data_IF_034617741901
#
_entry.id   IF_034617741901
#
_cell.length_a   1.000
_cell.length_b   1.000
_cell.length_c   1.000
_cell.angle_alpha   90.00
_cell.angle_beta   90.00
_cell.angle_gamma   90.00
#
_symmetry.space_group_name_H-M   'P 1'
#
loop_
_entity.id
_entity.type
_entity.pdbx_description
1 polymer ?
#
# COMPACT_ATOMS: atom_id res chain seq x y z
N UNK A 1 -61.69 -20.15 -25.18
CA UNK A 1 -61.19 -19.52 -23.88
C UNK A 1 -60.07 -18.76 -24.12
N UNK A 2 -60.11 -17.06 -24.52
CA UNK A 2 -58.90 -16.65 -25.17
C UNK A 2 -57.78 -16.00 -23.89
N UNK A 3 -56.60 -16.11 -24.48
CA UNK A 3 -55.31 -15.94 -23.49
C UNK A 3 -55.24 -14.46 -23.22
N UNK A 4 -54.90 -13.84 -21.59
CA UNK A 4 -54.40 -12.55 -22.02
C UNK A 4 -53.34 -12.44 -22.73
N UNK A 5 -53.45 -11.13 -23.35
CA UNK A 5 -52.72 -10.25 -23.85
C UNK A 5 -52.49 -8.98 -23.76
N UNK A 6 -51.22 -8.33 -23.96
CA UNK A 6 -50.72 -6.94 -24.20
C UNK A 6 -51.02 -6.20 -25.31
N UNK A 7 -51.61 -5.05 -25.14
CA UNK A 7 -51.95 -4.07 -26.24
C UNK A 7 -51.75 -2.87 -25.96
N UNK A 8 -51.54 -2.33 -27.29
CA UNK A 8 -51.19 -1.26 -27.33
C UNK A 8 -52.39 -0.22 -27.87
N UNK A 9 -53.39 0.87 -27.50
CA UNK A 9 -53.94 1.56 -28.12
C UNK A 9 -53.07 2.75 -29.65
N UNK A 10 -54.03 2.88 -30.29
CA UNK A 10 -53.15 3.84 -31.36
C UNK A 10 -53.35 5.16 -30.33
N UNK A 11 -52.24 5.75 -30.40
CA UNK A 11 -52.37 7.14 -30.29
C UNK A 11 -51.86 6.59 -27.94
N UNK A 12 -51.85 5.87 -27.08
CA UNK A 12 -51.17 5.67 -26.20
C UNK A 12 -50.01 4.92 -25.59
N UNK A 13 -48.64 5.12 -25.38
CA UNK A 13 -47.84 4.70 -25.06
C UNK A 13 -47.78 3.46 -24.14
N UNK A 14 -48.95 3.78 -23.48
CA UNK A 14 -49.11 2.69 -22.28
C UNK A 14 -48.94 1.14 -22.73
N UNK A 15 -48.50 0.22 -22.33
CA UNK A 15 -48.99 -0.84 -22.71
C UNK A 15 -49.53 -1.44 -21.49
N UNK A 16 -51.05 -2.39 -21.83
CA UNK A 16 -52.23 -2.44 -21.53
C UNK A 16 -52.56 -3.98 -21.28
N UNK A 17 -52.98 -4.36 -20.20
CA UNK A 17 -53.19 -5.76 -20.36
C UNK A 17 -54.91 -6.43 -20.19
N UNK A 18 -55.53 -7.05 -21.61
CA UNK A 18 -56.96 -6.99 -21.47
C UNK A 18 -56.51 -8.62 -21.31
N UNK A 19 -58.12 -9.43 -20.67
CA UNK A 19 -58.34 -10.15 -21.02
C UNK A 19 -57.33 -11.07 -19.25
N UNK A 20 -57.65 -10.19 -18.32
CA UNK A 20 -57.26 -10.79 -17.05
C UNK A 20 -58.71 -11.46 -16.29
N UNK A 21 -58.09 -12.62 -15.57
CA UNK A 21 -59.64 -13.12 -14.64
C UNK A 21 -59.75 -12.27 -13.34
N UNK A 22 -60.84 -12.38 -12.83
CA UNK A 22 -60.96 -11.37 -12.11
C UNK A 22 -61.30 -11.97 -10.80
N UNK A 23 -61.41 -11.34 -9.55
CA UNK A 23 -61.86 -12.80 -7.69
C UNK A 23 -61.83 -11.56 -7.19
N UNK A 24 -62.91 -11.35 -6.67
CA UNK A 24 -63.93 -10.67 -5.40
C UNK A 24 -62.78 -11.15 -4.22
N UNK A 25 -62.63 -10.08 -3.46
CA UNK A 25 -61.15 -10.04 -2.24
C UNK A 25 -62.25 -9.55 -0.94
N UNK A 26 -62.57 -9.95 -0.19
CA UNK A 26 -63.12 -9.15 1.48
C UNK A 26 -61.86 -7.90 2.10
N UNK A 27 -60.67 -8.48 1.23
CA UNK A 27 -60.15 -7.22 2.21
C UNK A 27 -58.67 -7.06 1.20
N UNK A 28 -57.97 -6.89 1.36
CA UNK A 28 -56.63 -5.67 -0.30
C UNK A 28 -55.70 -7.48 0.38
N UNK A 29 -55.45 -7.92 -0.14
CA UNK A 29 -54.75 -9.42 -0.16
C UNK A 29 -53.22 -9.03 0.06
N UNK A 30 -52.60 -9.93 1.19
CA UNK A 30 -51.23 -9.64 1.42
C UNK A 30 -50.63 -10.27 0.30
N UNK A 31 -49.03 -10.22 0.30
CA UNK A 31 -48.03 -10.32 -0.81
C UNK A 31 -48.04 -11.76 -0.45
N UNK A 32 -47.93 -12.79 0.19
CA UNK A 32 -47.36 -14.48 0.36
C UNK A 32 -49.21 -14.37 -0.24
N UNK A 33 -50.16 -14.08 0.37
CA UNK A 33 -51.77 -15.06 -0.70
C UNK A 33 -51.50 -14.68 -2.31
N UNK A 34 -51.58 -13.00 -2.44
CA UNK A 34 -51.17 -12.83 -3.71
C UNK A 34 -49.86 -13.78 -4.45
N UNK A 35 -49.30 -14.22 -3.96
CA UNK A 35 -48.34 -15.04 -4.77
C UNK A 35 -48.45 -16.80 -5.01
N UNK A 36 -49.02 -17.22 -3.78
CA UNK A 36 -50.02 -18.38 -4.07
C UNK A 36 -50.74 -18.56 -5.13
N UNK A 37 -52.22 -17.93 -4.37
CA UNK A 37 -52.50 -17.65 -5.86
C UNK A 37 -52.54 -17.38 -7.20
N UNK A 38 -51.45 -16.42 -7.74
CA UNK A 38 -51.17 -16.36 -9.00
C UNK A 38 -50.35 -17.87 -9.56
N UNK A 39 -49.49 -18.71 -8.37
CA UNK A 39 -49.10 -19.94 -9.04
C UNK A 39 -50.03 -20.54 -9.94
N UNK A 40 -51.51 -20.87 -9.65
CA UNK A 40 -52.53 -21.29 -10.06
C UNK A 40 -53.57 -20.55 -10.88
N UNK A 41 -53.23 -19.30 -10.66
CA UNK A 41 -54.26 -18.61 -11.91
C UNK A 41 -53.45 -17.45 -12.76
N UNK A 42 -52.12 -17.54 -12.73
CA UNK A 42 -51.59 -16.51 -13.77
C UNK A 42 -50.62 -15.66 -12.67
N UNK A 43 -49.51 -15.94 -13.73
CA UNK A 43 -47.90 -14.96 -12.85
C UNK A 43 -48.14 -13.65 -12.50
N UNK A 44 -49.01 -12.79 -13.41
CA UNK A 44 -48.72 -11.62 -13.93
C UNK A 44 -50.32 -11.03 -12.73
N UNK A 45 -50.16 -9.92 -11.95
CA UNK A 45 -51.27 -9.89 -10.74
C UNK A 45 -51.54 -8.10 -11.13
N UNK A 46 -52.83 -8.00 -10.67
CA UNK A 46 -53.09 -6.55 -10.93
C UNK A 46 -53.76 -6.08 -9.63
N UNK A 47 -53.96 -5.34 -8.82
CA UNK A 47 -54.56 -4.93 -7.31
C UNK A 47 -55.20 -4.03 -7.99
N UNK A 48 -56.86 -3.71 -7.46
CA UNK A 48 -57.70 -3.00 -7.56
C UNK A 48 -58.70 -2.76 -6.47
N UNK A 49 -58.73 -1.75 -6.81
CA UNK A 49 -59.81 -1.07 -5.16
C UNK A 49 -60.63 -0.72 -6.06
N UNK A 50 -62.25 -0.49 -5.61
CA UNK A 50 -62.95 0.10 -6.76
C UNK A 50 -63.78 1.31 -6.16
N UNK A 51 -64.07 2.35 -7.34
CA UNK A 51 -64.77 2.81 -6.80
C UNK A 51 -65.78 3.19 -5.60
N UNK A 52 -66.32 1.95 -4.89
CA UNK A 52 -67.35 1.58 -4.12
C UNK A 52 -66.76 0.88 -3.33
N UNK A 53 -65.37 0.67 -3.27
CA UNK A 53 -64.71 0.87 -2.20
C UNK A 53 -64.36 -0.90 -1.95
N UNK A 54 -64.48 -1.72 -2.87
CA UNK A 54 -64.58 -3.70 -3.10
C UNK A 54 -62.85 -3.37 -2.92
N UNK A 55 -62.59 -4.51 -2.47
CA UNK A 55 -61.14 -5.09 -3.51
C UNK A 55 -61.46 -6.58 -4.32
N UNK A 56 -60.50 -5.92 -5.78
CA UNK A 56 -60.11 -7.19 -6.49
C UNK A 56 -58.84 -7.39 -7.09
N UNK A 57 -58.75 -8.50 -7.35
CA UNK A 57 -57.84 -8.81 -7.75
C UNK A 57 -57.23 -10.42 -9.57
N UNK A 58 -56.62 -9.18 -10.06
CA UNK A 58 -56.65 -9.78 -11.55
C UNK A 58 -55.81 -10.02 -11.85
N UNK A 59 -55.65 -11.93 -12.37
CA UNK A 59 -54.49 -12.42 -13.07
C UNK A 59 -54.48 -12.94 -13.91
N UNK A 60 -53.06 -12.90 -14.67
CA UNK A 60 -53.36 -12.86 -16.21
C UNK A 60 -51.86 -13.90 -16.20
N UNK A 61 -52.10 -15.11 -17.58
CA UNK A 61 -50.65 -15.77 -17.68
C UNK A 61 -50.38 -14.68 -19.32
N UNK A 62 -48.97 -14.40 -19.40
CA UNK A 62 -48.61 -13.81 -20.62
C UNK A 62 -47.38 -14.01 -21.17
N UNK A 63 -47.12 -14.19 -21.98
CA UNK A 63 -45.77 -14.68 -22.65
C UNK A 63 -45.05 -13.56 -22.82
N UNK A 64 -44.02 -13.25 -22.37
CA UNK A 64 -43.36 -12.22 -22.22
C UNK A 64 -41.83 -12.65 -21.94
N UNK A 65 -40.43 -11.93 -22.60
CA UNK A 65 -39.34 -12.18 -22.34
C UNK A 65 -38.94 -11.22 -21.43
N UNK A 66 -37.11 -11.84 -20.85
CA UNK A 66 -36.85 -11.37 -19.94
C UNK A 66 -37.42 -9.90 -19.08
N UNK A 67 -37.72 -8.78 -19.92
CA UNK A 67 -38.15 -7.33 -19.55
C UNK A 67 -39.54 -7.33 -19.06
N UNK A 68 -40.14 -7.45 -18.84
CA UNK A 68 -41.16 -7.19 -18.38
C UNK A 68 -41.60 -5.52 -18.36
N UNK A 69 -41.49 -4.56 -18.83
CA UNK A 69 -42.19 -3.62 -18.85
C UNK A 69 -43.61 -2.58 -17.92
N UNK A 70 -43.20 -1.80 -17.93
CA UNK A 70 -44.81 -1.42 -17.19
C UNK A 70 -46.05 -1.52 -17.22
N UNK A 71 -46.68 -2.04 -17.39
CA UNK A 71 -48.24 -2.82 -17.94
C UNK A 71 -48.40 -2.30 -16.66
N UNK A 72 -50.16 -1.98 -17.67
CA UNK A 72 -51.19 -1.36 -16.91
C UNK A 72 -52.16 -2.10 -17.14
N UNK A 73 -53.60 -2.81 -16.28
CA UNK A 73 -54.28 -3.64 -16.68
C UNK A 73 -55.79 -2.46 -17.14
N UNK A 74 -56.28 -2.45 -18.32
CA UNK A 74 -56.80 -1.99 -19.47
C UNK A 74 -58.20 -2.12 -18.11
N UNK A 75 -58.83 -3.26 -18.00
CA UNK A 75 -59.85 -3.79 -16.93
C UNK A 75 -60.55 -2.98 -15.97
N UNK A 76 -59.09 -2.89 -15.49
CA UNK A 76 -59.19 -2.09 -14.16
C UNK A 76 -59.04 -0.54 -14.40
N UNK A 77 -58.55 0.03 -15.62
CA UNK A 77 -58.87 1.73 -15.82
C UNK A 77 -59.80 1.99 -16.24
N UNK A 78 -60.62 1.10 -16.87
CA UNK A 78 -62.15 1.11 -17.75
C UNK A 78 -63.39 0.96 -16.69
N UNK A 79 -62.99 0.13 -15.98
CA UNK A 79 -64.42 -0.39 -15.26
C UNK A 79 -65.20 0.93 -13.95
N UNK A 80 -64.27 1.69 -13.91
CA UNK A 80 -64.98 2.83 -13.18
C UNK A 80 -65.22 3.98 -13.93
N UNK A 81 -65.08 4.03 -15.40
CA UNK A 81 -65.61 4.78 -16.62
C UNK A 81 -67.02 4.95 -16.38
N UNK A 82 -68.22 3.91 -15.98
CA UNK A 82 -69.16 4.19 -16.28
C UNK A 82 -69.88 3.57 -14.71
N UNK A 83 -70.91 4.06 -14.25
CA UNK A 83 -72.10 3.53 -13.39
C UNK A 83 -72.28 1.65 -13.82
N UNK A 84 -72.00 1.25 -12.74
CA UNK A 84 -72.89 -0.26 -12.64
C UNK A 84 -74.57 -0.27 -12.99
N UNK A 85 -74.70 -1.25 -13.42
CA UNK A 85 -74.11 -2.34 -13.88
C UNK A 85 -74.28 -1.99 -15.61
N UNK A 86 -73.08 -2.03 -16.06
CA UNK A 86 -72.63 -2.17 -17.43
C UNK A 86 -71.99 -3.04 -18.11
N UNK A 87 -72.09 -2.82 -19.78
CA UNK A 87 -70.80 -4.03 -20.54
C UNK A 87 -70.43 -3.43 -21.50
N UNK A 88 -69.58 -3.47 -22.01
CA UNK A 88 -68.85 -2.64 -23.35
C UNK A 88 -68.36 -3.69 -24.34
N UNK A 89 -68.51 -3.33 -25.54
CA UNK A 89 -67.82 -4.73 -26.36
C UNK A 89 -66.80 -3.44 -27.36
N UNK A 90 -65.80 -3.58 -27.07
CA UNK A 90 -65.03 -3.01 -28.40
C UNK A 90 -64.02 -3.21 -29.69
N UNK A 91 -64.36 -3.20 -30.74
CA UNK A 91 -63.55 -2.89 -31.64
C UNK A 91 -62.20 -2.55 -31.84
N UNK A 92 -60.99 -3.30 -31.23
CA UNK A 92 -59.73 -2.69 -31.22
C UNK A 92 -59.24 -2.91 -32.81
N UNK A 93 -59.79 -3.23 -34.19
CA UNK A 93 -58.85 -3.55 -35.11
C UNK A 93 -58.37 -4.74 -35.66
N UNK A 94 -58.05 -4.89 -36.70
CA UNK A 94 -57.72 -6.43 -36.98
C UNK A 94 -58.43 -7.25 -36.61
N UNK A 95 -59.21 -7.31 -36.42
CA UNK A 95 -60.59 -8.40 -36.08
C UNK A 95 -60.50 -9.08 -34.38
N UNK A 96 -60.02 -8.56 -33.80
CA UNK A 96 -59.83 -8.53 -32.54
C UNK A 96 -60.76 -7.17 -31.30
N UNK A 97 -61.75 -8.19 -30.58
CA UNK A 97 -62.80 -7.23 -29.69
C UNK A 97 -62.37 -7.77 -28.34
N UNK A 98 -62.76 -6.28 -27.41
CA UNK A 98 -62.54 -6.73 -26.34
C UNK A 98 -63.82 -6.50 -25.48
N UNK A 99 -64.29 -7.26 -24.67
CA UNK A 99 -65.54 -7.30 -23.85
C UNK A 99 -64.93 -7.16 -22.34
N UNK A 100 -65.80 -6.34 -21.83
CA UNK A 100 -65.60 -5.68 -20.29
C UNK A 100 -67.28 -5.93 -19.88
N UNK A 101 -67.56 -6.44 -18.46
CA UNK A 101 -68.90 -6.60 -18.01
C UNK A 101 -68.47 -6.47 -16.66
N UNK A 102 -69.32 -5.10 -15.73
CA UNK A 102 -68.96 -4.51 -14.74
C UNK A 102 -70.53 -4.57 -13.15
N UNK A 103 -70.36 -5.05 -12.93
CA UNK A 103 -71.14 -4.81 -11.70
C UNK A 103 -71.23 -5.62 -10.38
N UNK A 104 -72.07 -5.00 -9.18
CA UNK A 104 -72.35 -5.53 -7.96
C UNK A 104 -70.70 -4.85 -7.54
N UNK A 105 -70.82 -3.34 -6.84
CA UNK A 105 -69.96 -2.74 -6.75
C UNK A 105 -68.29 -1.72 -7.42
N UNK A 106 -68.92 -2.20 -8.76
CA UNK A 106 -68.05 -1.41 -9.62
C UNK A 106 -67.22 -2.68 -9.94
N UNK A 107 -67.44 -4.16 -9.53
CA UNK A 107 -66.71 -4.95 -9.84
C UNK A 107 -66.52 -5.68 -11.23
N UNK A 108 -65.75 -5.73 -11.85
CA UNK A 108 -65.23 -6.36 -13.20
C UNK A 108 -65.51 -8.41 -12.71
N UNK A 109 -66.66 -8.80 -13.57
CA UNK A 109 -67.46 -10.26 -13.45
C UNK A 109 -65.77 -10.82 -13.51
N UNK A 110 -65.81 -12.22 -13.07
CA UNK A 110 -64.60 -13.13 -12.71
C UNK A 110 -63.83 -13.75 -14.30
N UNK A 111 -64.98 -13.77 -15.45
CA UNK A 111 -64.83 -13.77 -17.04
C UNK A 111 -64.65 -12.36 -17.82
N UNK A 112 -65.56 -11.53 -17.11
CA UNK A 112 -66.28 -10.53 -17.55
C UNK A 112 -64.65 -9.44 -18.55
N UNK A 113 -63.65 -9.80 -18.50
CA UNK A 113 -62.77 -9.52 -19.19
C UNK A 113 -62.06 -10.05 -20.15
N UNK A 114 -62.62 -10.08 -21.42
CA UNK A 114 -62.36 -11.13 -22.23
C UNK A 114 -61.75 -10.63 -23.67
N UNK A 115 -60.74 -10.92 -24.33
CA UNK A 115 -60.07 -10.24 -25.48
C UNK A 115 -59.96 -11.57 -26.89
N UNK A 116 -60.78 -11.30 -27.94
CA UNK A 116 -61.00 -12.39 -29.02
C UNK A 116 -61.46 -11.72 -30.29
N UNK A 117 -62.05 -12.87 -31.03
CA UNK A 117 -62.43 -12.75 -32.45
C UNK A 117 -64.29 -12.10 -31.86
N UNK A 118 -64.67 -11.76 -32.88
CA UNK A 118 -66.36 -11.55 -32.67
C UNK A 118 -67.13 -12.25 -32.10
N UNK A 119 -67.17 -13.95 -32.13
CA UNK A 119 -68.01 -14.76 -31.57
C UNK A 119 -67.22 -15.03 -30.31
N UNK A 120 -65.90 -15.05 -30.13
CA UNK A 120 -65.83 -15.11 -28.53
C UNK A 120 -66.18 -14.02 -27.69
N UNK A 121 -66.65 -12.95 -28.30
CA UNK A 121 -67.01 -11.65 -27.27
C UNK A 121 -68.78 -12.35 -27.21
N UNK A 122 -69.17 -12.56 -28.01
CA UNK A 122 -70.99 -12.90 -28.48
C UNK A 122 -70.79 -14.08 -27.69
N UNK A 123 -70.10 -15.39 -27.10
CA UNK A 123 -70.20 -16.48 -26.49
C UNK A 123 -70.22 -15.80 -24.92
N UNK A 124 -69.28 -14.61 -24.34
CA UNK A 124 -68.74 -13.93 -23.33
C UNK A 124 -70.49 -13.39 -23.32
N UNK A 125 -70.53 -12.66 -23.81
CA UNK A 125 -72.07 -11.56 -23.31
C UNK A 125 -72.89 -12.28 -23.17
N UNK A 126 -73.30 -14.04 -23.75
CA UNK A 126 -74.23 -14.28 -23.71
C UNK A 126 -74.33 -15.09 -22.38
N UNK A 127 -72.63 -15.82 -21.93
CA UNK A 127 -73.02 -15.98 -20.74
C UNK A 127 -73.33 -14.58 -19.28
N UNK A 128 -73.49 -14.19 -19.44
CA UNK A 128 -73.66 -12.43 -18.50
C UNK A 128 -74.95 -12.44 -18.96
N UNK A 129 -75.70 -12.51 -20.25
CA UNK A 129 -77.35 -12.24 -20.74
C UNK A 129 -78.60 -12.53 -19.54
N UNK A 130 -77.92 -13.21 -18.29
CA UNK A 130 -79.43 -13.88 -17.54
C UNK A 130 -78.82 -12.80 -16.26
N UNK A 131 -78.12 -12.15 -16.18
CA UNK A 131 -77.77 -10.94 -14.75
C UNK A 131 -79.31 -9.82 -15.22
N UNK A 132 -79.65 -9.45 -16.43
CA UNK A 132 -80.37 -8.53 -16.64
C UNK A 132 -79.87 -6.81 -16.83
N UNK A 133 -80.17 -6.15 -16.64
CA UNK A 133 -80.38 -4.65 -16.71
C UNK A 133 -79.01 -3.36 -17.00
N UNK A 134 -78.39 -4.48 -18.05
CA UNK A 134 -77.01 -3.96 -18.30
C UNK A 134 -77.43 -2.79 -19.41
N UNK A 135 -76.58 -1.75 -18.84
CA UNK A 135 -76.16 -0.52 -19.88
C UNK A 135 -75.08 -1.21 -20.85
N UNK A 136 -75.60 -1.01 -22.61
CA UNK A 136 -74.29 -1.54 -23.42
C UNK A 136 -73.96 -0.30 -23.87
N UNK A 137 -72.41 -0.91 -23.95
CA UNK A 137 -71.16 0.43 -24.77
C UNK A 137 -70.39 -0.15 -25.83
N UNK A 138 -71.06 -0.09 -27.07
CA UNK A 138 -70.21 -0.43 -28.57
C UNK A 138 -69.37 0.70 -28.53
N UNK A 139 -68.12 0.06 -29.19
CA UNK A 139 -67.04 1.61 -29.64
C UNK A 139 -65.82 0.94 -29.94
N UNK A 140 -64.96 1.40 -30.50
CA UNK A 140 -63.58 1.12 -31.17
C UNK A 140 -62.79 1.69 -30.34
N UNK A 141 -61.42 1.49 -30.45
CA UNK A 141 -60.21 1.68 -29.67
C UNK A 141 -60.17 3.10 -29.15
N UNK A 142 -60.72 4.10 -30.00
CA UNK A 142 -60.37 5.79 -29.81
C UNK A 142 -61.90 5.75 -28.49
N UNK A 143 -62.52 5.03 -29.05
CA UNK A 143 -63.39 5.18 -27.70
C UNK A 143 -63.03 4.75 -26.19
N UNK A 144 -62.40 3.51 -26.40
CA UNK A 144 -61.68 2.92 -25.24
C UNK A 144 -60.54 3.97 -24.33
N UNK A 145 -60.08 4.77 -25.52
CA UNK A 145 -58.72 5.79 -25.36
C UNK A 145 -59.44 6.58 -24.23
N UNK A 146 -60.62 7.54 -25.05
CA UNK A 146 -61.36 8.45 -24.13
C UNK A 146 -61.60 8.33 -23.00
N UNK A 147 -62.61 6.48 -22.73
CA UNK A 147 -62.68 6.37 -21.10
C UNK A 147 -61.52 6.27 -20.32
N UNK A 148 -60.18 6.01 -20.89
CA UNK A 148 -59.00 6.17 -19.82
C UNK A 148 -57.89 7.32 -19.76
N UNK A 149 -58.38 8.75 -20.83
CA UNK A 149 -57.43 9.72 -21.18
C UNK A 149 -57.54 10.54 -19.89
N UNK A 150 -58.62 10.45 -19.23
CA UNK A 150 -58.99 11.53 -18.66
C UNK A 150 -58.48 10.93 -16.56
N UNK A 151 -58.31 9.89 -16.47
CA UNK A 151 -58.04 8.89 -15.78
C UNK A 151 -56.83 9.22 -14.80
N UNK A 152 -56.51 9.59 -14.00
CA UNK A 152 -55.02 9.68 -13.00
C UNK A 152 -54.54 8.49 -12.64
N UNK A 153 -55.84 7.76 -12.56
CA UNK A 153 -55.37 6.42 -11.87
C UNK A 153 -54.48 5.23 -12.35
N UNK A 154 -54.11 4.44 -11.65
CA UNK A 154 -52.17 4.00 -12.24
C UNK A 154 -52.84 2.32 -11.32
N UNK A 155 -53.02 1.28 -12.22
CA UNK A 155 -53.72 -0.45 -11.73
C UNK A 155 -52.41 -1.01 -12.86
N UNK A 156 -51.14 -0.87 -12.11
CA UNK A 156 -50.05 -1.74 -12.52
C UNK A 156 -49.65 -2.98 -12.60
N UNK A 157 -49.81 -3.92 -13.70
CA UNK A 157 -49.72 -5.25 -13.65
C UNK A 157 -48.06 -5.86 -13.24
N UNK A 158 -47.98 -6.82 -12.29
CA UNK A 158 -46.57 -6.97 -11.69
C UNK A 158 -46.36 -8.55 -11.61
N UNK A 159 -45.51 -8.57 -12.07
CA UNK A 159 -44.60 -10.21 -11.79
C UNK A 159 -44.59 -10.40 -10.40
N UNK A 160 -45.57 -11.29 -9.95
CA UNK A 160 -45.75 -11.76 -8.53
C UNK A 160 -44.37 -12.74 -8.39
N UNK A 161 -43.46 -13.64 -9.49
CA UNK A 161 -42.53 -14.40 -9.09
C UNK A 161 -41.26 -13.68 -9.41
N UNK A 162 -41.16 -12.10 -9.68
CA UNK A 162 -39.95 -11.42 -9.84
C UNK A 162 -39.24 -11.23 -8.53
N UNK A 163 -38.33 -11.35 -7.93
CA UNK A 163 -37.04 -11.17 -6.46
C UNK A 163 -36.73 -10.06 -6.67
N UNK A 164 -37.33 -8.73 -6.83
CA UNK A 164 -36.07 -7.53 -6.80
C UNK A 164 -34.82 -7.65 -5.67
N UNK A 165 -35.02 -8.11 -4.35
CA UNK A 165 -33.96 -8.10 -3.88
C UNK A 165 -32.43 -8.98 -3.75
N UNK A 166 -33.04 -10.27 -4.75
CA UNK A 166 -31.93 -10.42 -4.91
C UNK A 166 -30.42 -10.47 -5.64
N UNK A 167 -31.04 -9.15 -6.80
CA UNK A 167 -29.75 -8.21 -7.49
C UNK A 167 -28.44 -7.70 -6.43
N UNK A 168 -29.52 -6.70 -5.11
CA UNK A 168 -28.75 -6.12 -4.38
C UNK A 168 -28.09 -7.14 -3.76
N UNK A 169 -28.87 -8.22 -3.01
CA UNK A 169 -28.32 -8.99 -2.38
C UNK A 169 -27.23 -9.22 -2.35
N UNK A 170 -27.01 -10.03 -3.65
CA UNK A 170 -25.66 -10.49 -4.74
C UNK A 170 -24.50 -9.91 -4.69
N UNK A 171 -25.11 -8.30 -5.00
CA UNK A 171 -23.86 -7.28 -5.21
C UNK A 171 -23.35 -6.85 -4.02
N UNK A 172 -24.40 -6.55 -2.99
CA UNK A 172 -23.63 -6.57 -1.30
C UNK A 172 -22.57 -7.90 -0.71
N UNK A 173 -23.28 -8.98 -0.92
CA UNK A 173 -21.93 -10.12 -0.92
C UNK A 173 -21.31 -9.98 -1.60
N UNK A 174 -21.01 -9.69 -3.04
CA UNK A 174 -19.72 -9.85 -3.58
C UNK A 174 -18.98 -8.81 -2.83
N UNK A 175 -19.28 -7.32 -2.69
CA UNK A 175 -18.79 -6.34 -2.00
C UNK A 175 -17.51 -6.97 -0.75
N UNK A 176 -18.71 -7.50 -0.05
CA UNK A 176 -18.27 -8.03 1.59
C UNK A 176 -17.12 -9.14 1.29
N UNK A 177 -17.24 -9.42 0.41
CA UNK A 177 -15.92 -10.69 0.30
C UNK A 177 -14.69 -10.48 -0.55
N UNK A 178 -15.00 -9.19 -1.64
CA UNK A 178 -13.73 -7.90 -2.04
C UNK A 178 -13.49 -7.78 -1.03
N UNK A 179 -14.19 -6.90 0.30
CA UNK A 179 -13.19 -6.38 1.49
C UNK A 179 -12.68 -7.30 2.25
N UNK A 180 -13.35 -8.25 2.87
CA UNK A 180 -12.33 -9.18 3.23
C UNK A 180 -11.56 -9.71 3.13
N UNK A 181 -11.30 -10.76 1.61
CA UNK A 181 -10.22 -10.45 0.67
C UNK A 181 -9.21 -9.62 0.71
N UNK A 182 -9.28 -8.49 0.80
CA UNK A 182 -8.10 -6.89 0.64
C UNK A 182 -7.77 -6.97 2.09
N UNK A 183 -8.85 -7.03 3.37
CA UNK A 183 -8.15 -7.05 5.21
C UNK A 183 -7.12 -7.99 4.97
N UNK A 184 -8.01 -9.22 4.54
CA UNK A 184 -6.66 -10.20 4.74
C UNK A 184 -5.35 -10.40 4.43
N UNK A 185 -5.15 -9.75 2.96
CA UNK A 185 -4.02 -9.44 2.33
C UNK A 185 -3.07 -8.38 2.54
N UNK A 186 -3.40 -7.27 3.25
CA UNK A 186 -3.09 -6.24 4.07
C UNK A 186 -2.87 -6.72 5.12
N UNK A 187 -3.37 -7.84 6.16
CA UNK A 187 -2.90 -8.11 7.39
C UNK A 187 -1.75 -9.18 7.44
N UNK A 188 -1.90 -9.97 6.20
CA UNK A 188 -0.28 -10.84 5.89
C UNK A 188 0.70 -10.40 5.17
N UNK A 189 0.26 -8.77 4.59
CA UNK A 189 1.47 -8.30 4.56
C UNK A 189 2.29 -7.68 5.20
N UNK A 190 1.48 -6.45 6.49
CA UNK A 190 2.18 -6.02 7.44
C UNK A 190 2.30 -7.14 8.45
N UNK A 191 1.98 -8.15 8.45
CA UNK A 191 2.76 -9.38 9.36
C UNK A 191 4.44 -9.52 8.94
N UNK A 192 4.40 -9.62 7.29
CA UNK A 192 5.49 -10.33 6.83
C UNK A 192 6.53 -9.22 6.50
N UNK A 193 5.94 -7.86 6.96
CA UNK A 193 6.60 -6.46 6.73
C UNK A 193 8.03 -6.41 8.48
N UNK A 194 6.93 -7.06 9.26
CA UNK A 194 7.60 -7.13 10.13
C UNK A 194 8.20 -7.70 10.57
N UNK A 195 8.62 -8.78 9.95
CA UNK A 195 9.17 -9.76 10.49
C UNK A 195 10.46 -9.38 9.03
N UNK A 196 10.58 -9.14 8.54
CA UNK A 196 11.68 -8.49 7.71
C UNK A 196 13.07 -7.21 8.67
N UNK A 197 11.76 -6.31 9.26
CA UNK A 197 12.08 -5.24 10.00
C UNK A 197 13.02 -6.10 11.20
N UNK A 198 12.26 -6.66 11.73
CA UNK A 198 13.43 -7.66 13.12
C UNK A 198 14.27 -8.20 13.02
N UNK A 199 14.45 -8.78 11.53
CA UNK A 199 16.19 -9.90 11.00
C UNK A 199 16.68 -8.28 10.65
N UNK A 200 16.18 -7.36 9.75
CA UNK A 200 16.83 -6.08 9.61
C UNK A 200 18.17 -5.62 11.16
N UNK A 201 17.14 -5.62 11.83
CA UNK A 201 17.49 -4.90 12.98
C UNK A 201 18.29 -5.97 14.03
N UNK A 202 17.65 -7.30 14.11
CA UNK A 202 19.37 -8.24 14.68
C UNK A 202 20.37 -8.67 13.41
N UNK A 203 20.50 -8.38 12.07
CA UNK A 203 21.64 -8.23 11.45
C UNK A 203 22.57 -6.86 11.76
N UNK A 204 22.02 -6.17 11.91
CA UNK A 204 22.30 -4.57 12.33
C UNK A 204 23.23 -4.49 13.90
N UNK A 205 22.26 -4.94 14.86
CA UNK A 205 23.09 -5.62 15.77
C UNK A 205 24.26 -6.57 15.65
N UNK A 206 23.83 -7.37 15.43
CA UNK A 206 25.19 -8.42 15.36
C UNK A 206 26.37 -7.93 14.14
N UNK A 207 26.52 -7.01 13.82
CA UNK A 207 27.35 -6.55 12.77
C UNK A 207 28.26 -4.95 13.81
N UNK A 208 27.00 -4.55 14.18
CA UNK A 208 27.64 -3.72 15.62
C UNK A 208 28.40 -4.78 16.72
N UNK A 209 28.34 -5.52 17.19
CA UNK A 209 28.66 -6.37 18.24
C UNK A 209 29.84 -7.42 17.64
N UNK A 210 30.11 -7.83 16.86
CA UNK A 210 31.07 -8.16 15.27
C UNK A 210 32.65 -6.71 15.61
N UNK A 211 31.83 -5.62 15.13
CA UNK A 211 33.11 -4.88 15.28
C UNK A 211 33.33 -4.37 16.40
N UNK A 212 32.33 -4.42 17.05
CA UNK A 212 33.01 -4.04 18.84
C UNK A 212 33.91 -4.96 19.70
N UNK A 213 33.51 -6.19 19.15
CA UNK A 213 34.48 -7.21 19.59
C UNK A 213 35.81 -7.53 18.58
N UNK A 214 36.05 -6.92 17.68
CA UNK A 214 37.53 -6.86 16.47
C UNK A 214 37.87 -5.63 16.86
N UNK A 215 37.93 -4.44 17.74
CA UNK A 215 38.38 -3.43 18.07
C UNK A 215 39.68 -4.47 19.21
N UNK A 216 41.01 -4.28 18.77
CA UNK A 216 41.48 -4.79 19.87
C UNK A 216 41.66 -3.83 20.81
N UNK A 217 41.97 -4.16 22.02
CA UNK A 217 42.05 -3.73 22.98
C UNK A 217 43.67 -2.43 23.53
N UNK A 218 44.27 -3.15 22.29
CA UNK A 218 45.28 -2.55 21.72
C UNK A 218 45.66 -0.65 21.15
N UNK A 219 44.44 -1.01 20.51
CA UNK A 219 44.76 0.41 19.69
C UNK A 219 43.49 1.84 20.95
N UNK A 220 43.66 1.35 22.24
CA UNK A 220 43.18 2.70 23.15
C UNK A 220 44.67 2.57 23.75
N UNK A 221 45.60 2.33 23.59
CA UNK A 221 46.77 2.52 24.49
C UNK A 221 47.76 3.43 23.08
N UNK A 222 47.93 4.78 23.16
CA UNK A 222 47.93 5.87 22.44
C UNK A 222 49.64 5.18 22.37
N UNK A 223 50.39 5.69 21.25
CA UNK A 223 51.80 5.13 21.15
C UNK A 223 52.59 6.23 21.46
N UNK A 224 52.53 7.06 21.70
CA UNK A 224 53.22 8.15 22.67
C UNK A 224 53.61 8.37 24.05
N UNK A 225 52.76 7.35 24.82
CA UNK A 225 52.58 6.90 25.68
C UNK A 225 53.80 5.76 26.47
N UNK A 226 54.45 5.08 25.41
CA UNK A 226 55.34 4.05 25.42
C UNK A 226 56.89 4.76 25.03
N UNK A 227 56.68 5.73 24.67
CA UNK A 227 58.18 6.15 24.45
C UNK A 227 58.73 7.27 25.61
N UNK A 228 59.97 7.82 25.77
CA UNK A 228 60.37 8.37 26.94
C UNK A 228 60.45 9.97 26.21
N UNK A 229 60.50 10.94 27.40
CA UNK A 229 59.81 12.25 27.31
C UNK A 229 61.16 12.75 26.10
N UNK A 230 61.14 13.26 25.32
CA UNK A 230 61.99 13.76 24.31
C UNK A 230 63.12 14.56 25.18
N UNK A 231 62.86 15.10 26.19
CA UNK A 231 64.21 15.83 27.17
C UNK A 231 65.14 14.34 27.64
N UNK A 232 64.51 13.60 28.53
CA UNK A 232 65.14 12.52 28.95
C UNK A 232 66.12 11.78 27.96
N UNK A 233 65.04 11.52 26.42
CA UNK A 233 65.97 11.14 25.71
C UNK A 233 67.08 12.06 24.86
N UNK A 234 66.87 13.33 24.71
CA UNK A 234 68.46 14.17 24.17
C UNK A 234 69.43 13.87 25.34
N UNK A 235 68.99 14.19 27.05
CA UNK A 235 69.80 14.19 27.80
C UNK A 235 70.65 13.00 27.89
N UNK A 236 69.84 11.68 27.65
CA UNK A 236 70.56 10.23 27.70
C UNK A 236 70.98 10.10 26.23
N UNK A 237 71.08 10.69 25.42
CA UNK A 237 71.66 10.56 23.64
C UNK A 237 72.89 11.75 23.91
N UNK A 238 72.63 13.15 24.55
CA UNK A 238 74.00 13.67 24.74
C UNK A 238 75.06 13.07 25.75
N UNK A 239 74.56 12.56 26.65
CA UNK A 239 75.85 11.82 27.43
C UNK A 239 76.67 10.43 26.99
N UNK A 240 75.75 9.63 26.27
CA UNK A 240 76.66 8.81 25.53
C UNK A 240 77.32 9.23 24.32
N UNK A 241 76.96 10.03 23.71
CA UNK A 241 77.77 11.11 22.75
C UNK A 241 78.99 11.65 22.85
N UNK A 242 78.79 12.30 24.38
CA UNK A 242 80.09 12.44 25.07
C UNK A 242 80.89 11.57 25.72
N UNK A 243 80.32 10.61 25.86
CA UNK A 243 81.20 9.09 26.58
C UNK A 243 82.16 8.32 24.97
N UNK A 244 81.54 9.20 23.56
CA UNK A 244 82.36 8.20 22.82
C UNK A 244 83.51 9.08 21.74
N UNK A 245 84.23 8.29 22.10
CA UNK A 245 86.09 8.92 21.09
C UNK A 245 85.47 9.25 19.86
N UNK A 246 85.88 10.32 19.27
CA UNK A 246 85.77 10.85 17.97
C UNK A 246 86.56 10.03 17.13
N UNK A 247 87.39 9.78 17.38
CA UNK A 247 88.91 8.71 16.75
C UNK A 247 89.67 8.18 17.82
N UNK A 248 89.44 6.65 17.16
CA UNK A 248 90.25 5.35 18.01
C UNK A 248 91.00 4.55 16.92
N UNK A 249 92.58 4.72 17.57
CA UNK A 249 93.37 3.70 16.98
C UNK A 249 92.98 3.56 15.26
N UNK A 250 93.18 5.28 14.62
CA UNK A 250 93.37 5.11 13.41
C UNK A 250 91.82 4.93 12.48
N UNK A 251 90.86 5.13 13.60
CA UNK A 251 89.35 5.20 12.86
C UNK A 251 88.92 6.31 13.58
N UNK A 252 88.33 6.78 12.30
CA UNK A 252 87.03 8.21 13.02
C UNK A 252 86.03 7.60 12.89
N UNK A 253 85.32 8.32 13.74
CA UNK A 253 83.58 8.26 13.69
C UNK A 253 82.99 9.11 13.00
N UNK A 254 82.31 8.19 11.93
CA UNK A 254 81.73 8.97 10.62
C UNK A 254 80.65 8.81 11.07
N UNK A 255 79.64 8.16 11.20
CA UNK A 255 78.14 8.62 11.70
C UNK A 255 77.70 7.99 13.47
N UNK A 256 76.52 8.47 13.87
CA UNK A 256 76.33 8.45 15.14
C UNK A 256 74.76 8.58 15.50
N UNK A 257 74.01 7.77 15.93
CA UNK A 257 72.58 7.45 15.64
C UNK A 257 72.08 7.13 17.07
N UNK A 258 71.43 7.54 17.66
CA UNK A 258 70.51 7.34 18.85
C UNK A 258 69.19 7.04 18.64
N UNK A 259 68.59 5.80 18.47
CA UNK A 259 67.17 5.38 18.62
C UNK A 259 66.40 4.87 19.66
N UNK A 260 65.52 4.86 19.46
CA UNK A 260 64.16 4.90 20.68
C UNK A 260 63.30 3.81 20.25
N UNK A 261 63.21 2.65 20.50
CA UNK A 261 62.02 1.35 20.94
C UNK A 261 60.77 2.05 21.91
N UNK A 262 59.63 1.19 21.51
CA UNK A 262 58.46 1.46 22.31
C UNK A 262 58.96 0.71 23.96
N UNK A 263 58.47 1.17 24.86
CA UNK A 263 58.83 0.79 26.24
C UNK A 263 59.89 1.34 26.80
N UNK A 264 60.63 2.47 26.21
CA UNK A 264 61.81 2.91 26.49
C UNK A 264 62.57 3.08 26.45
N UNK A 265 63.39 1.73 25.55
CA UNK A 265 64.48 1.42 25.08
C UNK A 265 64.97 2.09 24.04
N UNK A 266 66.44 2.46 24.16
CA UNK A 266 67.36 3.39 23.42
C UNK A 266 68.47 2.91 23.25
N UNK A 267 68.64 2.68 21.91
CA UNK A 267 70.22 2.38 21.40
C UNK A 267 70.67 3.27 20.78
N UNK A 268 72.13 3.15 20.58
CA UNK A 268 73.34 3.99 19.89
C UNK A 268 73.93 3.10 19.06
N UNK A 269 74.02 3.64 17.72
CA UNK A 269 74.12 2.93 16.37
C UNK A 269 75.49 4.09 16.61
N UNK A 270 77.15 3.34 16.27
CA UNK A 270 78.00 4.08 15.39
C UNK A 270 78.71 3.31 14.43
N UNK A 271 79.13 4.60 13.51
CA UNK A 271 79.76 3.81 12.79
C UNK A 271 81.09 4.60 11.96
N UNK A 272 82.17 3.70 12.33
CA UNK A 272 83.39 4.01 12.16
C UNK A 272 84.19 3.90 10.93
N UNK A 273 85.12 4.90 10.30
CA UNK A 273 85.33 5.12 8.66
C UNK A 273 86.93 4.39 8.99
N UNK A 274 87.70 3.80 8.27
CA UNK A 274 89.03 3.84 8.32
C UNK A 274 90.23 5.02 7.86
N UNK A 275 90.84 5.76 8.65
CA UNK A 275 91.54 6.47 7.99
C UNK A 275 93.64 5.99 8.03
N UNK A 276 93.38 5.26 8.83
CA UNK A 276 95.46 5.55 8.76
C UNK A 276 95.13 3.81 9.90
N UNK A 277 94.21 3.36 10.92
CA UNK A 277 94.12 2.46 11.70
C UNK A 277 94.41 0.87 10.91
N UNK A 278 94.30 -0.31 11.91
CA UNK A 278 94.54 -1.50 11.50
C UNK A 278 93.29 -2.06 11.83
N UNK A 279 92.92 -3.93 10.81
CA UNK A 279 92.40 -4.68 11.04
C UNK A 279 92.35 -5.10 12.65
N UNK A 280 93.72 -5.19 13.00
CA UNK A 280 94.33 -5.65 14.42
C UNK A 280 93.70 -4.57 15.48
N UNK A 281 93.30 -3.27 14.97
CA UNK A 281 92.98 -2.36 16.19
C UNK A 281 91.78 -2.04 15.72
N UNK A 282 90.67 -2.72 15.48
CA UNK A 282 89.02 -2.20 15.71
C UNK A 282 88.19 -1.74 16.85
N UNK A 283 87.64 -0.87 16.66
CA UNK A 283 86.91 -0.29 17.47
C UNK A 283 86.15 -1.65 17.62
N UNK A 284 85.52 -1.48 19.08
CA UNK A 284 84.64 -2.83 19.19
C UNK A 284 83.07 -2.83 18.40
N UNK A 285 82.83 -3.81 17.38
CA UNK A 285 81.53 -4.08 16.70
C UNK A 285 82.32 -5.23 15.07
N UNK A 286 80.90 -4.79 14.64
CA UNK A 286 81.14 -5.79 13.05
C UNK A 286 81.95 -4.97 11.96
N UNK A 287 82.89 -5.63 11.89
CA UNK A 287 83.81 -4.94 10.70
C UNK A 287 83.11 -5.52 9.62
N UNK A 288 83.21 -4.28 8.65
CA UNK A 288 82.53 -4.89 7.20
C UNK A 288 83.69 -5.22 6.20
N UNK A 289 83.13 -6.50 5.36
CA UNK A 289 84.04 -7.53 4.25
C UNK A 289 85.21 -6.60 3.54
N UNK A 290 84.70 -5.32 3.45
CA UNK A 290 86.20 -4.63 2.69
C UNK A 290 86.72 -3.83 3.96
N UNK A 291 86.70 -4.71 5.11
CA UNK A 291 87.95 -3.94 5.95
C UNK A 291 88.15 -2.39 6.56
N UNK A 292 87.08 -1.40 5.72
CA UNK A 292 86.97 0.12 6.06
C UNK A 292 86.28 0.13 6.79
N UNK A 293 85.20 -0.05 7.43
CA UNK A 293 83.69 0.23 7.80
C UNK A 293 83.50 -0.49 9.57
N UNK A 294 83.66 -0.12 10.84
CA UNK A 294 83.02 -0.77 11.25
C UNK A 294 81.85 -0.26 12.41
N UNK A 295 80.74 -1.34 12.28
CA UNK A 295 78.92 -0.95 13.10
C UNK A 295 79.01 -1.28 14.31
N UNK A 296 78.78 -0.73 15.04
CA UNK A 296 78.04 -1.16 16.83
C UNK A 296 77.04 -0.80 16.97
N UNK A 297 76.06 -1.74 17.49
CA UNK A 297 74.78 -1.50 17.92
C UNK A 297 74.92 -1.35 19.89
N UNK A 298 74.94 -0.24 20.97
CA UNK A 298 74.67 -0.63 21.91
C UNK A 298 73.29 0.21 22.71
N UNK A 299 73.31 -0.94 23.25
CA UNK A 299 71.78 -0.69 24.77
C UNK A 299 72.53 0.42 25.20
N UNK A 300 71.51 1.67 25.81
CA UNK A 300 71.58 2.27 26.82
C UNK A 300 71.39 1.42 28.17
N UNK A 301 72.28 1.83 29.47
CA UNK A 301 72.13 0.80 30.37
C UNK A 301 70.99 0.96 30.77
N UNK A 302 70.34 1.96 31.26
CA UNK A 302 68.68 1.60 31.19
C UNK A 302 67.67 2.34 30.92
N UNK A 303 66.43 1.44 31.01
CA UNK A 303 65.41 2.06 29.62
C UNK A 303 65.15 3.64 30.18
N UNK A 304 64.49 4.38 29.41
CA UNK A 304 64.49 5.79 29.78
C UNK A 304 63.16 5.47 30.62
N UNK A 305 62.16 6.63 31.31
CA UNK A 305 60.89 6.59 31.85
C UNK A 305 60.14 7.09 30.79
N UNK A 306 59.23 6.45 31.02
CA UNK A 306 58.20 6.52 29.88
C UNK A 306 57.63 8.08 30.42
N UNK A 307 57.20 8.78 28.77
CA UNK A 307 56.67 10.12 29.14
C UNK A 307 55.26 10.48 29.93
N UNK A 308 54.92 11.42 30.51
CA UNK A 308 53.53 11.57 31.35
C UNK A 308 52.30 12.07 30.47
N UNK A 309 53.03 11.40 28.81
CA UNK A 309 51.80 11.72 27.47
C UNK A 309 51.67 13.43 27.39
N UNK A 310 52.23 14.18 27.86
CA UNK A 310 52.05 15.68 27.68
C UNK A 310 53.19 16.10 26.57
N UNK A 311 52.62 16.59 25.12
CA UNK A 311 52.77 16.86 24.19
C UNK A 311 52.84 18.32 23.98
N UNK A 312 53.94 19.42 23.63
CA UNK A 312 54.65 20.40 23.48
C UNK A 312 53.79 20.61 22.02
N UNK A 313 52.72 21.55 21.89
CA UNK A 313 52.14 22.03 20.66
C UNK A 313 53.49 22.57 19.41
N UNK A 314 53.18 21.80 18.19
CA UNK A 314 54.38 21.58 17.40
C UNK A 314 55.42 23.23 16.91
N UNK A 315 54.71 24.07 17.07
CA UNK A 315 55.39 25.29 16.37
C UNK A 315 56.24 25.65 17.50
N UNK A 316 56.02 25.72 19.37
CA UNK A 316 56.74 26.01 20.00
C UNK A 316 57.20 25.07 20.23
N UNK A 317 57.65 23.81 20.02
CA UNK A 317 58.32 22.32 20.35
C UNK A 317 59.57 22.86 18.93
N UNK A 318 59.29 23.50 17.89
CA UNK A 318 60.27 23.55 16.53
C UNK A 318 61.05 24.59 17.09
N UNK A 319 60.07 25.92 17.70
CA UNK A 319 61.02 26.77 17.85
C UNK A 319 62.59 26.90 18.59
N UNK A 320 61.92 25.91 19.75
CA UNK A 320 62.92 25.46 20.64
C UNK A 320 64.00 24.97 20.59
N UNK A 321 63.86 23.57 19.07
CA UNK A 321 65.31 23.02 18.96
C UNK A 321 66.11 23.63 17.51
N UNK A 322 64.93 24.80 17.17
CA UNK A 322 65.60 25.55 16.10
C UNK A 322 66.70 26.63 16.70
N UNK A 323 66.10 27.51 17.91
CA UNK A 323 66.55 28.38 18.81
C UNK A 323 68.14 27.39 19.31
N UNK A 324 67.92 26.15 19.62
CA UNK A 324 69.26 25.76 20.32
C UNK A 324 70.30 25.50 19.32
N UNK A 325 69.63 25.03 18.06
CA UNK A 325 70.58 24.58 17.02
C UNK A 325 71.52 25.93 16.48
N UNK A 326 70.82 26.78 16.33
CA UNK A 326 71.06 28.74 15.96
C UNK A 326 72.37 29.06 17.39
N UNK A 327 72.15 28.40 18.11
CA UNK A 327 72.90 28.75 19.61
C UNK A 327 73.95 28.03 19.00
N UNK A 328 74.33 26.89 18.86
CA UNK A 328 75.47 26.15 18.67
C UNK A 328 76.23 26.11 17.41
N UNK A 329 75.56 27.00 16.70
CA UNK A 329 76.59 26.92 15.16
C UNK A 329 76.12 25.88 14.39
N UNK A 330 74.76 24.72 14.43
CA UNK A 330 75.35 23.94 13.54
C UNK A 330 73.92 24.01 13.11
N UNK A 331 74.21 23.20 11.28
CA UNK A 331 72.60 23.32 10.74
C UNK A 331 71.81 21.86 11.15
N UNK A 332 70.65 22.68 11.32
CA UNK A 332 69.60 21.51 11.60
C UNK A 332 68.47 21.18 10.77
N UNK A 333 68.19 19.80 10.14
CA UNK A 333 67.06 19.75 9.37
C UNK A 333 66.10 18.81 10.61
N UNK A 334 65.26 19.36 10.60
CA UNK A 334 63.62 18.60 11.41
C UNK A 334 63.09 18.12 10.13
N UNK A 335 62.81 16.83 10.48
CA UNK A 335 61.73 16.07 9.24
C UNK A 335 60.69 15.27 10.26
N UNK A 336 59.27 15.86 9.78
CA UNK A 336 58.48 15.42 10.68
C UNK A 336 58.31 13.71 10.52
N UNK A 337 58.36 12.96 11.39
CA UNK A 337 58.16 11.68 11.13
C UNK A 337 56.52 11.61 10.49
N UNK A 338 56.49 10.94 9.32
CA UNK A 338 55.34 11.08 8.63
C UNK A 338 53.98 10.83 9.32
N UNK A 339 53.09 11.00 9.56
CA UNK A 339 51.43 11.37 9.37
C UNK A 339 51.45 9.53 9.30
N UNK A 340 51.67 8.76 10.42
CA UNK A 340 50.97 7.75 10.55
C UNK A 340 49.39 8.07 10.28
N UNK A 341 49.42 7.27 8.93
CA UNK A 341 48.00 7.22 8.28
C UNK A 341 46.62 7.12 9.29
N UNK A 342 46.30 8.76 9.50
CA UNK A 342 45.20 8.92 10.25
C UNK A 342 44.06 7.87 9.94
N UNK A 343 43.78 7.01 11.17
CA UNK A 343 43.07 6.03 11.13
C UNK A 343 41.58 6.35 10.31
N UNK A 344 41.36 5.46 8.97
CA UNK A 344 40.09 6.05 8.25
C UNK A 344 39.01 6.14 8.94
N UNK A 345 38.04 7.20 9.30
CA UNK A 345 37.20 7.53 9.73
C UNK A 345 35.98 6.30 9.73
N UNK A 346 35.47 6.25 10.40
CA UNK A 346 34.53 5.72 11.18
C UNK A 346 33.37 5.40 9.85
N UNK A 347 33.00 4.16 9.44
CA UNK A 347 32.20 3.77 8.27
C UNK A 347 30.97 5.24 8.81
N UNK A 348 30.41 5.97 8.10
CA UNK A 348 29.42 7.48 8.39
C UNK A 348 29.89 8.61 8.83
N UNK A 349 31.20 8.97 9.08
CA UNK A 349 31.45 10.22 9.11
C UNK A 349 31.54 10.75 7.92
N UNK A 350 30.87 11.60 7.92
CA UNK A 350 30.58 13.27 6.71
C UNK A 350 31.93 13.71 6.57
N UNK A 351 32.65 13.63 5.05
CA UNK A 351 34.20 14.54 5.10
C UNK A 351 33.40 15.91 5.79
N UNK A 352 34.76 16.29 6.02
CA UNK A 352 35.16 17.64 7.04
C UNK A 352 35.59 17.89 5.98
N UNK A 353 34.87 18.83 5.19
CA UNK A 353 35.75 19.99 4.09
C UNK A 353 36.47 20.46 4.28
N UNK A 354 38.45 20.44 3.77
CA UNK A 354 38.97 21.30 4.73
C UNK A 354 38.88 22.92 4.67
N UNK A 355 39.10 23.57 5.64
CA UNK A 355 38.71 24.88 5.84
C UNK A 355 40.56 25.40 5.40
N UNK A 356 39.82 26.64 4.59
CA UNK A 356 40.94 27.14 3.99
C UNK A 356 41.34 28.03 5.30
N UNK A 357 42.72 28.29 5.52
CA UNK A 357 43.24 29.54 6.81
C UNK A 357 43.59 30.54 5.80
N UNK A 358 43.22 31.80 6.21
CA UNK A 358 42.86 33.14 5.30
C UNK A 358 44.89 32.95 5.52
N UNK A 359 45.37 33.86 4.40
CA UNK A 359 46.66 34.05 3.98
C UNK A 359 47.10 35.34 4.79
N UNK A 360 47.78 35.64 5.86
CA UNK A 360 48.38 37.01 6.56
C UNK A 360 48.81 37.68 5.03
#
# INVERSE_FOLDING_TARGET
>A
MSAARVIQLPGDKRKLVVGMRWRHEDRAPAANALRAAAKERGRWVCRRRTSMGSHQTGFASLELGRKAAAMQSLGALVADAKPEPWLGIFDLGEGIYWYIAVRDNQEILPDGDVIGNRDDIEEARARHASFGGWEYVDGDASAVLSLISGSKRSFPVVDSEARPWLAPAVGGASLLLVSAAGLMLWHRHEQAVAQQRQEALARQQALRAAMAASVPKAAAILPWTQLASAADFLRACGGAFDATPLAQDGWVLSAWDCLQAPGGQTTVDRTWSRVGGTDLRTPAGVLSADGNTVRASLPLARPLPHGAGAILAGDPAERAIRGMAQTLDFPLSLTSASSQKRPVGLPGAAPVAPQKIPAC
#
